data_IF_082580369517
#
_entry.id   IF_082580369517
#
_cell.length_a   1.000
_cell.length_b   1.000
_cell.length_c   1.000
_cell.angle_alpha   90.00
_cell.angle_beta   90.00
_cell.angle_gamma   90.00
#
_symmetry.space_group_name_H-M   'P 1'
#
loop_
_entity.id
_entity.type
_entity.pdbx_description
1 polymer ?
#
# COMPACT_ATOMS: atom_id res chain seq x y z
N UNK A 1 -7.64 -24.87 -11.10
CA UNK A 1 -7.61 -23.36 -9.68
C UNK A 1 -8.57 -24.11 -8.53
N UNK A 2 -7.63 -24.04 -7.73
CA UNK A 2 -8.10 -24.77 -6.62
C UNK A 2 -9.10 -23.85 -6.72
N UNK A 3 -10.37 -24.63 -6.08
CA UNK A 3 -11.81 -24.57 -5.78
C UNK A 3 -12.37 -23.25 -4.87
N UNK A 4 -12.64 -22.44 -5.09
CA UNK A 4 -12.50 -20.53 -4.65
C UNK A 4 -13.79 -20.85 -3.64
N UNK A 5 -14.81 -21.77 -3.80
CA UNK A 5 -15.43 -21.86 -2.49
C UNK A 5 -14.46 -22.84 -1.08
N UNK A 6 -14.02 -23.70 -0.99
CA UNK A 6 -13.16 -24.59 -0.34
C UNK A 6 -11.82 -23.58 0.06
N UNK A 7 -11.57 -22.32 -0.54
CA UNK A 7 -10.13 -21.68 -0.04
C UNK A 7 -11.33 -20.31 0.74
N UNK A 8 -12.67 -20.35 0.55
CA UNK A 8 -13.51 -19.07 1.58
C UNK A 8 -13.94 -20.10 2.23
N UNK A 9 -13.94 -21.38 2.83
CA UNK A 9 -14.55 -22.24 3.55
C UNK A 9 -13.34 -22.29 4.65
N UNK A 10 -12.15 -22.85 4.57
CA UNK A 10 -10.80 -22.61 5.06
C UNK A 10 -10.88 -21.32 5.65
N UNK A 11 -10.41 -20.08 4.95
CA UNK A 11 -10.85 -18.56 5.60
C UNK A 11 -11.84 -18.31 6.43
N UNK A 12 -12.84 -18.82 6.42
CA UNK A 12 -13.69 -18.43 7.22
C UNK A 12 -13.74 -19.44 8.76
N UNK A 13 -13.24 -20.46 8.80
CA UNK A 13 -12.22 -21.11 9.77
C UNK A 13 -11.48 -20.64 10.54
N UNK A 14 -10.47 -20.42 9.91
CA UNK A 14 -9.39 -19.37 10.22
C UNK A 14 -9.88 -18.30 10.86
N UNK A 15 -10.84 -17.38 10.35
CA UNK A 15 -11.22 -16.28 11.11
C UNK A 15 -12.01 -16.35 12.45
N UNK A 16 -12.82 -17.91 12.10
CA UNK A 16 -13.12 -18.21 13.42
C UNK A 16 -12.09 -18.51 15.05
N UNK A 17 -10.88 -18.82 14.78
CA UNK A 17 -10.01 -19.25 15.39
C UNK A 17 -9.27 -18.04 15.72
N UNK A 18 -8.72 -16.48 15.08
CA UNK A 18 -7.97 -15.73 15.65
C UNK A 18 -8.27 -14.99 16.44
N UNK A 19 -7.49 -13.82 17.00
CA UNK A 19 -7.52 -13.23 18.39
C UNK A 19 -8.52 -12.48 17.61
N UNK A 20 -8.35 -11.34 16.37
CA UNK A 20 -8.87 -10.33 16.12
C UNK A 20 -9.36 -10.53 14.66
N UNK A 21 -10.45 -11.20 14.51
CA UNK A 21 -10.67 -11.43 12.76
C UNK A 21 -11.27 -9.80 12.35
N UNK A 22 -11.12 -8.85 12.77
CA UNK A 22 -11.75 -8.03 12.03
C UNK A 22 -10.64 -7.12 11.49
N UNK A 23 -9.72 -7.50 11.85
CA UNK A 23 -8.58 -6.92 11.04
C UNK A 23 -8.09 -7.73 9.74
N UNK A 24 -8.85 -8.79 8.96
CA UNK A 24 -8.63 -9.33 8.10
C UNK A 24 -10.14 -9.18 7.17
N UNK A 25 -11.32 -8.94 7.86
CA UNK A 25 -12.66 -9.19 6.90
C UNK A 25 -12.81 -7.79 6.13
N UNK A 26 -12.21 -6.80 6.34
CA UNK A 26 -12.86 -5.95 5.01
C UNK A 26 -13.35 -4.86 5.59
N UNK A 27 -14.09 -3.88 4.59
CA UNK A 27 -15.27 -3.02 4.76
C UNK A 27 -15.45 -1.76 5.08
N UNK A 28 -14.10 -0.92 4.99
CA UNK A 28 -13.36 -0.02 5.69
C UNK A 28 -14.17 1.43 5.23
N UNK A 29 -14.95 1.81 6.04
CA UNK A 29 -14.98 3.40 6.03
C UNK A 29 -14.26 4.08 4.95
N UNK A 30 -14.60 4.74 3.92
CA UNK A 30 -13.80 5.37 3.22
C UNK A 30 -13.13 4.27 1.82
N UNK A 31 -13.88 2.86 1.28
CA UNK A 31 -12.99 2.06 0.85
C UNK A 31 -13.58 2.83 -0.49
N UNK A 32 -13.02 2.86 -1.19
CA UNK A 32 -12.82 3.52 -2.71
C UNK A 32 -13.39 2.08 -3.68
N UNK A 33 -14.73 2.88 -4.49
CA UNK A 33 -15.29 1.56 -5.27
C UNK A 33 -14.65 1.14 -6.08
N UNK A 34 -15.03 -0.38 -6.48
CA UNK A 34 -14.23 -1.21 -7.17
C UNK A 34 -14.24 -1.00 -8.56
N UNK A 35 -13.06 -0.39 -9.21
CA UNK A 35 -12.85 -0.31 -10.45
C UNK A 35 -12.37 -2.01 -11.50
N UNK A 36 -13.64 -2.17 -11.48
CA UNK A 36 -13.14 -3.40 -12.61
C UNK A 36 -12.34 -3.19 -13.85
N UNK A 37 -12.30 -2.29 -14.28
CA UNK A 37 -11.43 -2.25 -15.72
C UNK A 37 -9.94 -1.73 -15.25
N UNK A 38 -9.90 -1.06 -14.16
CA UNK A 38 -8.75 -0.68 -14.03
C UNK A 38 -7.32 -1.89 -14.52
N UNK A 39 -6.58 -0.89 -15.32
CA UNK A 39 -5.52 -1.47 -16.01
C UNK A 39 -4.29 -1.84 -15.02
N UNK A 40 -4.02 -1.16 -14.00
CA UNK A 40 -3.06 -1.14 -12.65
C UNK A 40 -3.73 -1.41 -11.50
N UNK A 41 -2.98 -2.66 -11.15
CA UNK A 41 -3.45 -3.20 -9.29
C UNK A 41 -2.50 -2.96 -8.69
N UNK A 42 -2.69 -1.79 -7.72
CA UNK A 42 -1.79 -1.91 -6.64
C UNK A 42 -2.28 -2.30 -5.19
N UNK A 43 -0.87 -2.72 -4.32
CA UNK A 43 -1.33 -2.59 -3.24
C UNK A 43 -0.10 -1.83 -2.54
N UNK A 44 -0.69 -1.20 -1.20
CA UNK A 44 -0.09 -0.36 -0.09
C UNK A 44 -0.18 -0.57 1.09
N UNK A 45 0.14 -0.51 1.74
CA UNK A 45 1.64 -1.65 2.75
C UNK A 45 2.13 -0.67 3.98
N UNK A 46 1.63 -0.05 5.00
CA UNK A 46 2.43 0.16 6.14
C UNK A 46 2.97 -1.36 6.72
N UNK A 47 4.00 -2.22 6.77
CA UNK A 47 4.27 -3.16 7.00
C UNK A 47 4.19 -3.85 8.45
N UNK A 48 3.09 -3.57 9.15
CA UNK A 48 2.83 -3.95 10.62
C UNK A 48 1.33 -4.30 11.00
N UNK A 49 0.74 -4.38 12.14
CA UNK A 49 -0.30 -4.43 12.00
C UNK A 49 -1.50 -4.08 11.71
N UNK A 50 -2.42 -4.37 11.51
CA UNK A 50 -3.89 -3.56 10.72
C UNK A 50 -4.48 -2.20 11.80
N UNK A 51 -4.32 -2.42 12.84
CA UNK A 51 -4.42 -1.14 13.81
C UNK A 51 -3.27 -0.15 13.93
N UNK A 52 -1.80 -0.33 14.00
CA UNK A 52 -0.97 0.12 13.35
C UNK A 52 -0.85 1.26 12.07
N UNK A 53 -1.07 0.19 10.91
CA UNK A 53 -1.18 0.74 9.86
C UNK A 53 -2.53 1.17 8.82
N UNK A 54 -3.49 1.07 9.39
CA UNK A 54 -4.70 1.80 9.72
C UNK A 54 -4.05 2.97 9.98
N UNK A 55 -3.64 3.18 11.31
CA UNK A 55 -3.37 5.13 11.86
C UNK A 55 -2.56 5.36 10.71
N UNK A 56 -2.24 4.85 10.06
CA UNK A 56 -0.49 5.80 9.45
C UNK A 56 -1.37 6.54 8.39
N UNK A 57 -0.95 7.65 8.36
CA UNK A 57 -1.48 9.21 7.62
C UNK A 57 -0.76 8.75 6.17
N UNK A 58 0.25 8.41 5.44
CA UNK A 58 0.96 7.92 4.49
C UNK A 58 0.42 7.02 3.81
N UNK A 59 -0.62 6.16 4.60
CA UNK A 59 -0.77 5.09 3.73
C UNK A 59 -2.44 5.45 3.25
N UNK A 60 -2.82 6.08 4.63
CA UNK A 60 -4.51 7.19 3.60
C UNK A 60 -4.37 7.74 2.99
N UNK A 61 -3.11 8.39 2.55
CA UNK A 61 -3.28 9.53 1.42
C UNK A 61 -3.04 8.72 0.28
N UNK A 62 -1.21 7.93 -0.33
CA UNK A 62 -1.11 7.20 -0.94
C UNK A 62 -2.61 6.07 -1.39
N UNK A 63 -3.50 5.58 -0.54
CA UNK A 63 -4.71 5.28 -0.85
C UNK A 63 -5.62 5.82 -1.55
N UNK A 64 -5.77 7.04 -1.25
CA UNK A 64 -7.02 8.35 -1.53
C UNK A 64 -6.12 8.54 -3.16
N UNK A 65 -5.47 9.04 -2.99
CA UNK A 65 -4.55 9.37 -4.32
C UNK A 65 -4.61 8.72 -5.26
N UNK A 66 -3.77 7.12 -4.93
CA UNK A 66 -4.32 6.36 -6.34
C UNK A 66 -5.33 5.88 -6.62
N UNK A 67 -6.60 5.67 -5.91
CA UNK A 67 -7.55 5.80 -6.42
C UNK A 67 -8.39 6.37 -6.85
N UNK A 68 -7.91 8.14 -6.83
CA UNK A 68 -8.35 8.97 -7.67
C UNK A 68 -7.99 8.81 -8.92
N UNK A 69 -6.55 8.15 -9.56
CA UNK A 69 -6.04 8.17 -10.89
C UNK A 69 -7.33 6.98 -11.76
N UNK A 70 -7.53 7.54 -12.89
CA UNK A 70 -8.36 6.54 -13.49
C UNK A 70 -8.40 5.42 -13.47
N UNK A 71 -7.37 4.63 -13.95
CA UNK A 71 -6.95 3.69 -14.47
C UNK A 71 -6.04 2.41 -13.63
N UNK A 72 -6.53 3.16 -12.29
CA UNK A 72 -5.19 2.48 -11.00
C UNK A 72 -6.43 1.72 -10.16
N UNK A 73 -6.07 0.96 -9.35
CA UNK A 73 -7.26 0.15 -8.65
C UNK A 73 -6.18 -0.21 -7.63
N UNK A 74 -6.44 0.66 -5.89
CA UNK A 74 -5.65 0.45 -5.01
C UNK A 74 -6.15 -0.16 -4.17
N UNK A 75 -5.14 -0.87 -3.28
CA UNK A 75 -6.34 -1.96 -2.29
C UNK A 75 -4.72 -1.47 -0.95
N UNK A 76 -5.37 -2.15 0.25
CA UNK A 76 -4.41 -2.39 1.34
C UNK A 76 -4.24 -3.79 1.80
N UNK A 77 -3.00 -3.66 2.20
CA UNK A 77 -2.96 -4.83 3.15
C UNK A 77 -1.74 -4.65 4.28
N UNK A 78 -1.68 -4.98 5.47
CA UNK A 78 -0.88 -5.00 6.41
C UNK A 78 -0.40 -6.62 7.14
N UNK A 79 0.48 -6.59 8.11
CA UNK A 79 1.08 -7.73 8.12
C UNK A 79 0.06 -8.17 8.83
N UNK A 80 -0.03 -10.05 9.39
CA UNK A 80 -1.10 -10.34 9.76
C UNK A 80 -0.68 -11.13 10.99
N UNK A 81 -1.00 -11.14 12.17
CA UNK A 81 -0.32 -11.59 13.25
C UNK A 81 -0.14 -12.53 13.13
N UNK A 82 0.00 -13.44 14.10
CA UNK A 82 0.92 -14.87 14.22
C UNK A 82 0.32 -16.04 14.47
N UNK A 83 -1.20 -15.63 15.14
CA UNK A 83 -2.11 -16.66 14.60
C UNK A 83 -2.88 -16.55 13.58
N UNK A 84 -2.60 -15.78 12.74
CA UNK A 84 -3.77 -15.44 11.54
C UNK A 84 -2.44 -16.13 10.53
N UNK A 85 -1.13 -15.71 10.68
CA UNK A 85 -0.30 -16.02 9.54
C UNK A 85 0.42 -17.60 9.79
N UNK A 86 0.10 -18.35 10.96
CA UNK A 86 0.18 -19.33 11.26
C UNK A 86 -1.23 -20.28 10.15
N UNK A 87 -2.56 -19.87 10.30
CA UNK A 87 -3.57 -20.26 9.87
C UNK A 87 -3.76 -20.77 8.61
N UNK A 88 -3.11 -19.19 7.60
CA UNK A 88 -2.81 -19.07 6.44
C UNK A 88 -2.30 -20.28 5.81
N UNK A 89 -0.43 -19.84 6.82
CA UNK A 89 0.51 -21.27 6.13
C UNK A 89 -0.06 -22.40 6.37
N UNK A 90 -0.91 -23.07 7.37
CA UNK A 90 -1.14 -24.28 7.35
C UNK A 90 -2.55 -25.14 6.64
N UNK A 91 -3.39 -24.06 5.86
CA UNK A 91 -4.21 -24.10 5.07
C UNK A 91 -3.72 -23.49 3.64
N UNK A 92 -2.32 -23.56 3.22
CA UNK A 92 -1.71 -22.99 2.11
C UNK A 92 -2.61 -21.95 1.49
N UNK A 93 -2.97 -21.09 2.04
CA UNK A 93 -3.70 -19.79 1.86
C UNK A 93 -2.32 -18.44 1.26
N UNK A 94 -2.79 -17.61 0.24
CA UNK A 94 -1.63 -17.18 0.25
C UNK A 94 -2.04 -15.46 1.21
N UNK A 95 -1.14 -14.71 1.48
CA UNK A 95 -1.80 -13.35 2.20
C UNK A 95 -2.29 -12.67 0.88
N UNK A 96 -3.98 -11.99 1.76
CA UNK A 96 -4.56 -11.22 0.58
C UNK A 96 -4.73 -9.39 0.96
N UNK A 97 -5.12 -9.10 0.03
CA UNK A 97 -6.13 -7.84 -0.05
C UNK A 97 -7.38 -7.26 1.19
N UNK A 98 -7.28 -6.62 1.55
CA UNK A 98 -8.81 -6.23 2.41
C UNK A 98 -10.00 -5.47 1.89
N UNK A 99 -9.46 -5.19 0.47
CA UNK A 99 -10.45 -4.65 -0.13
C UNK A 99 -11.73 -5.10 -1.17
N UNK A 100 -10.66 -6.48 -1.43
CA UNK A 100 -11.36 -7.48 -2.38
C UNK A 100 -10.65 -8.77 -1.76
N UNK A 101 -10.18 -9.34 -1.11
CA UNK A 101 -9.05 -10.25 -0.94
C UNK A 101 -8.30 -11.37 -2.10
N UNK A 102 -8.12 -10.13 -3.12
CA UNK A 102 -7.00 -10.49 -4.29
C UNK A 102 -6.04 -10.75 -3.13
N UNK A 103 -4.82 -12.16 -3.50
CA UNK A 103 -3.75 -12.85 -3.48
C UNK A 103 -2.97 -11.60 -3.56
N UNK A 104 -2.08 -10.97 -3.19
CA UNK A 104 -0.78 -10.11 -2.98
C UNK A 104 0.39 -10.29 -4.52
N UNK A 105 0.07 -11.77 -4.76
CA UNK A 105 1.05 -12.45 -5.71
C UNK A 105 0.09 -12.04 -7.07
N UNK A 106 -1.17 -11.53 -7.18
CA UNK A 106 -1.54 -11.20 -8.51
C UNK A 106 -1.64 -9.45 -8.94
N UNK A 107 -1.17 -8.42 -7.99
CA UNK A 107 -1.21 -7.21 -8.02
C UNK A 107 -0.33 -6.78 -9.14
N UNK A 108 0.17 -5.73 -9.84
CA UNK A 108 1.29 -5.32 -10.64
C UNK A 108 2.25 -4.41 -9.74
N UNK A 109 2.17 -4.10 -8.92
CA UNK A 109 3.15 -3.39 -7.82
C UNK A 109 2.27 -3.55 -6.40
N UNK A 110 3.56 -3.79 -5.99
CA UNK A 110 3.05 -3.66 -4.09
C UNK A 110 4.15 -2.39 -3.34
N UNK A 111 3.56 -1.60 -3.09
CA UNK A 111 4.26 -0.33 -1.93
C UNK A 111 3.88 -0.65 -1.16
N UNK A 112 5.70 -0.33 0.13
CA UNK A 112 5.86 -0.49 1.30
C UNK A 112 5.92 0.79 1.82
N UNK A 113 5.62 1.28 2.58
CA UNK A 113 5.42 2.52 3.66
C UNK A 113 6.87 2.33 4.67
N UNK A 114 7.83 2.22 5.11
CA UNK A 114 8.87 1.63 6.05
C UNK A 114 8.96 2.87 6.98
N UNK A 115 8.51 2.92 8.46
CA UNK A 115 8.31 3.56 9.17
C UNK A 115 9.50 4.25 10.16
N UNK A 116 9.98 2.43 10.67
CA UNK A 116 11.26 2.14 11.03
C UNK A 116 11.71 0.68 10.05
N UNK A 117 13.51 0.72 10.76
CA UNK A 117 13.78 -0.30 10.20
C UNK A 117 13.55 -2.12 10.68
N UNK A 118 13.07 -2.24 11.84
CA UNK A 118 12.35 -3.70 12.42
C UNK A 118 11.55 -3.91 11.82
N UNK A 119 10.57 -2.84 11.13
CA UNK A 119 9.25 -3.52 10.43
C UNK A 119 10.23 -4.15 9.26
N UNK A 120 10.99 -4.31 8.49
CA UNK A 120 11.69 -4.52 7.35
C UNK A 120 11.38 -6.48 7.10
N UNK A 121 11.37 -7.18 8.44
CA UNK A 121 11.21 -8.09 8.70
C UNK A 121 9.92 -8.62 8.72
N UNK A 122 8.79 -7.89 8.62
CA UNK A 122 7.44 -7.94 8.01
C UNK A 122 7.51 -8.17 6.89
N UNK A 123 8.22 -6.91 6.04
CA UNK A 123 7.91 -7.25 4.48
C UNK A 123 8.22 -8.67 4.05
N UNK A 124 9.51 -9.08 4.55
CA UNK A 124 9.77 -10.20 4.04
C UNK A 124 9.05 -11.97 4.75
N UNK A 125 8.18 -10.90 5.70
CA UNK A 125 7.25 -12.50 6.24
C UNK A 125 5.72 -12.22 5.16
N UNK A 126 5.41 -11.06 4.80
CA UNK A 126 4.18 -10.86 3.65
C UNK A 126 5.02 -11.01 3.01
N UNK A 127 5.98 -10.95 2.33
CA UNK A 127 5.88 -11.75 0.49
C UNK A 127 6.44 -13.15 0.61
N UNK A 128 7.34 -13.79 1.58
CA UNK A 128 6.82 -14.75 2.27
C UNK A 128 5.47 -16.14 2.29
N UNK A 129 4.33 -15.48 2.76
CA UNK A 129 3.30 -15.73 2.99
C UNK A 129 2.36 -15.39 1.39
N UNK A 130 2.90 -14.84 0.60
CA UNK A 130 2.67 -14.35 -0.40
C UNK A 130 2.65 -15.32 -1.68
N UNK A 131 3.83 -16.13 -1.61
CA UNK A 131 4.99 -16.87 -2.06
C UNK A 131 5.40 -16.26 -3.50
N UNK A 132 5.47 -15.00 -2.59
CA UNK A 132 6.94 -13.51 -3.92
C UNK A 132 8.23 -14.05 -3.31
N UNK A 133 8.97 -14.24 -4.19
CA UNK A 133 10.80 -14.19 -4.55
C UNK A 133 10.75 -12.80 -3.11
N UNK A 134 11.74 -13.35 -2.49
CA UNK A 134 12.31 -12.24 -1.47
C UNK A 134 13.43 -11.53 -2.29
N UNK A 135 14.40 -11.91 -3.04
CA UNK A 135 15.01 -10.89 -3.71
C UNK A 135 14.83 -10.62 -4.72
N UNK A 136 14.56 -9.06 -5.06
CA UNK A 136 14.76 -8.92 -6.39
C UNK A 136 14.45 -9.38 -7.66
N UNK A 137 16.02 -10.12 -7.65
CA UNK A 137 16.89 -11.25 -8.86
C UNK A 137 15.94 -12.42 -9.01
N UNK A 138 15.26 -12.94 -7.82
CA UNK A 138 14.40 -14.34 -8.66
C UNK A 138 13.49 -13.74 -8.41
N UNK A 139 12.47 -12.85 -8.83
CA UNK A 139 11.34 -12.15 -9.22
C UNK A 139 11.47 -12.73 -10.86
N UNK A 140 10.11 -13.50 -11.32
CA UNK A 140 10.21 -13.28 -12.98
C UNK A 140 8.78 -12.35 -13.23
N UNK A 141 8.31 -12.56 -14.39
CA UNK A 141 8.02 -11.84 -15.33
C UNK A 141 5.61 -12.05 -14.40
N UNK A 142 6.03 -12.97 -14.28
CA UNK A 142 4.86 -13.08 -13.04
C UNK A 142 4.75 -12.82 -11.76
N UNK A 143 5.75 -11.75 -11.20
CA UNK A 143 5.46 -11.52 -9.90
C UNK A 143 5.30 -9.92 -9.91
N UNK A 144 4.57 -9.37 -9.05
CA UNK A 144 4.78 -7.93 -9.10
C UNK A 144 5.80 -6.88 -8.56
N UNK A 145 5.69 -5.78 -9.26
CA UNK A 145 7.06 -4.99 -9.03
C UNK A 145 6.89 -4.53 -7.18
N UNK A 146 8.00 -5.28 -6.47
CA UNK A 146 7.60 -4.36 -4.69
C UNK A 146 8.25 -3.35 -5.02
N UNK A 147 7.88 -2.20 -4.47
CA UNK A 147 8.64 -0.82 -4.16
C UNK A 147 8.58 -0.59 -2.61
N UNK A 148 9.49 -0.10 -2.26
CA UNK A 148 9.16 0.76 -1.16
C UNK A 148 9.84 2.50 -0.45
N UNK A 149 8.87 3.04 0.28
CA UNK A 149 9.66 4.30 0.54
C UNK A 149 9.32 4.76 2.43
N UNK A 150 9.56 5.77 2.95
CA UNK A 150 9.44 6.04 4.00
C UNK A 150 10.70 6.52 4.54
N UNK A 151 10.65 7.24 5.77
CA UNK A 151 11.90 7.38 6.22
C UNK A 151 12.92 6.61 6.69
N UNK A 152 12.98 5.15 7.25
CA UNK A 152 13.69 4.47 7.57
C UNK A 152 14.42 3.78 6.27
N UNK A 153 14.16 4.16 5.07
CA UNK A 153 14.46 3.50 3.70
C UNK A 153 15.54 4.58 3.23
N UNK A 154 15.74 5.75 3.64
CA UNK A 154 16.70 6.66 2.88
C UNK A 154 18.04 6.75 2.89
N UNK A 155 18.70 5.37 3.76
CA UNK A 155 19.64 4.48 3.51
C UNK A 155 19.26 3.00 2.69
N UNK A 156 18.85 3.27 1.52
CA UNK A 156 18.43 2.39 0.74
C UNK A 156 19.57 1.14 0.75
N UNK A 157 20.98 1.08 1.02
CA UNK A 157 21.76 -0.34 0.57
C UNK A 157 21.19 -1.45 1.15
N UNK A 158 21.52 -1.46 3.02
CA UNK A 158 20.72 -2.46 3.46
C UNK A 158 19.84 -3.36 2.88
N UNK A 159 18.66 -2.47 2.44
CA UNK A 159 17.47 -3.36 1.90
C UNK A 159 17.39 -3.56 0.58
N UNK A 160 18.00 -3.18 -0.41
CA UNK A 160 17.96 -3.08 -1.89
C UNK A 160 17.79 -4.45 -2.73
N UNK A 161 18.79 -5.34 -1.52
CA UNK A 161 18.59 -6.66 -2.25
C UNK A 161 16.58 -7.38 -1.84
N UNK A 162 15.85 -6.92 -1.00
CA UNK A 162 14.62 -6.93 -1.01
C UNK A 162 13.67 -6.43 -1.95
N UNK A 163 13.80 -5.27 -2.70
CA UNK A 163 13.34 -4.24 -3.37
C UNK A 163 13.58 -4.06 -4.90
N UNK A 164 12.83 -3.93 -5.45
CA UNK A 164 13.01 -3.82 -7.38
C UNK A 164 13.11 -2.16 -6.94
N UNK A 165 12.96 -1.62 -6.68
CA UNK A 165 13.34 -0.28 -6.12
C UNK A 165 12.42 0.68 -4.97
N UNK A 166 13.17 1.67 -4.28
CA UNK A 166 13.45 1.98 -3.37
C UNK A 166 13.02 3.98 -3.53
N UNK A 167 12.15 4.06 -3.22
CA UNK A 167 11.14 5.66 -3.40
C UNK A 167 11.93 6.48 -2.09
N UNK A 168 12.86 7.69 -2.71
CA UNK A 168 13.63 8.38 -1.96
C UNK A 168 13.19 9.61 -1.87
N UNK A 169 12.17 10.18 -0.59
CA UNK A 169 11.53 11.60 -0.78
C UNK A 169 10.09 11.22 -0.37
N UNK A 170 9.52 12.74 -0.93
CA UNK A 170 7.90 12.86 -0.62
C UNK A 170 7.14 12.21 -1.73
N UNK A 171 6.09 11.04 -1.48
CA UNK A 171 5.33 10.26 -2.59
C UNK A 171 4.26 10.96 -3.17
N UNK A 172 3.50 11.78 -2.38
CA UNK A 172 2.07 12.05 -2.34
C UNK A 172 2.00 12.54 -3.57
N UNK A 173 2.59 13.36 -3.88
CA UNK A 173 2.48 14.11 -5.69
C UNK A 173 2.62 13.07 -6.99
N UNK A 174 4.09 12.71 -6.42
CA UNK A 174 4.83 11.95 -8.04
C UNK A 174 4.44 10.73 -8.32
N UNK A 175 3.95 9.85 -6.93
CA UNK A 175 3.78 8.55 -7.07
C UNK A 175 2.42 8.52 -7.73
N UNK A 176 1.63 9.15 -7.38
CA UNK A 176 0.19 8.94 -8.78
C UNK A 176 0.66 8.67 -9.66
N UNK A 177 1.28 9.92 -10.27
CA UNK A 177 1.76 10.27 -11.91
C UNK A 177 2.30 8.88 -12.45
N UNK A 178 3.41 8.58 -11.39
CA UNK A 178 4.44 7.06 -11.95
C UNK A 178 3.31 5.95 -12.15
N UNK A 179 2.05 6.00 -11.08
CA UNK A 179 1.24 4.78 -11.40
C UNK A 179 0.33 4.96 -12.35
N UNK A 180 0.03 6.12 -12.74
CA UNK A 180 -0.95 6.54 -14.10
C UNK A 180 -0.19 5.84 -15.39
N UNK A 181 1.23 6.28 -15.42
CA UNK A 181 1.95 6.20 -16.62
C UNK A 181 1.77 4.92 -16.69
N UNK A 182 2.50 4.01 -15.59
CA UNK A 182 2.41 2.87 -15.48
C UNK A 182 1.08 1.77 -15.81
N UNK A 183 0.15 2.68 -15.35
CA UNK A 183 -1.48 2.02 -16.14
C UNK A 183 -1.14 2.24 -17.49
N UNK A 184 -0.61 3.09 -18.24
CA UNK A 184 -0.96 3.86 -19.40
C UNK A 184 0.41 2.32 -20.23
N UNK A 185 1.06 2.27 -19.43
CA UNK A 185 2.28 0.93 -19.95
C UNK A 185 1.23 -0.39 -20.27
N UNK A 186 0.28 -0.68 -19.41
CA UNK A 186 -0.55 -1.64 -18.64
C UNK A 186 -1.65 -1.86 -20.23
N UNK A 187 -1.70 -0.73 -20.24
CA UNK A 187 -3.05 -1.47 -21.51
C UNK A 187 -2.43 -1.07 -22.77
N UNK A 188 -1.53 -0.49 -22.90
CA UNK A 188 -0.52 -0.89 -24.05
C UNK A 188 0.15 -2.39 -24.26
N UNK A 189 -0.39 -3.42 -23.33
CA UNK A 189 0.30 -4.54 -23.01
C UNK A 189 1.80 -4.77 -22.74
N UNK A 190 2.13 -3.84 -21.82
CA UNK A 190 3.29 -4.04 -21.58
C UNK A 190 3.53 -4.77 -20.76
N UNK A 191 4.73 -5.02 -20.32
CA UNK A 191 4.94 -5.99 -19.26
C UNK A 191 5.98 -5.38 -18.20
N UNK A 192 5.75 -6.74 -17.11
CA UNK A 192 6.53 -6.44 -15.70
C UNK A 192 7.90 -5.48 -15.87
N UNK A 193 8.50 -6.27 -16.82
CA UNK A 193 9.92 -5.71 -17.22
C UNK A 193 9.82 -3.57 -17.69
N UNK A 194 8.65 -3.79 -18.51
CA UNK A 194 8.27 -1.96 -18.87
C UNK A 194 8.03 -1.45 -17.90
N UNK A 195 7.27 -1.98 -17.16
CA UNK A 195 7.19 -1.40 -15.80
C UNK A 195 8.61 -1.31 -15.13
N UNK A 196 9.21 -1.81 -14.61
CA UNK A 196 10.30 -1.40 -13.65
C UNK A 196 11.17 -0.77 -14.56
N UNK A 197 11.60 -0.69 -15.87
CA UNK A 197 12.19 -0.14 -16.71
C UNK A 197 11.43 1.78 -16.59
N UNK A 198 10.49 1.76 -17.03
CA UNK A 198 9.84 3.04 -16.01
C UNK A 198 10.00 3.43 -15.05
N UNK A 199 9.70 2.80 -13.57
CA UNK A 199 9.94 2.82 -12.26
C UNK A 199 11.82 3.77 -12.26
N UNK A 200 12.38 2.83 -12.63
CA UNK A 200 13.94 2.68 -12.55
C UNK A 200 14.86 4.28 -13.11
N UNK A 201 14.00 4.80 -14.88
CA UNK A 201 14.53 5.51 -15.02
C UNK A 201 13.77 6.95 -14.38
N UNK A 202 13.19 7.20 -13.23
CA UNK A 202 12.93 8.13 -12.31
C UNK A 202 14.17 8.23 -11.44
N UNK A 203 14.64 9.82 -11.36
CA UNK A 203 15.60 10.08 -10.69
C UNK A 203 15.41 9.96 -8.99
N UNK A 204 14.15 9.15 -8.73
CA UNK A 204 13.75 9.66 -7.09
C UNK A 204 13.76 8.15 -6.93
N UNK A 205 13.73 7.06 -7.34
CA UNK A 205 14.13 5.42 -7.14
C UNK A 205 15.47 5.38 -7.37
N UNK A 206 15.93 4.76 -5.83
CA UNK A 206 17.57 3.93 -5.71
C UNK A 206 17.34 2.52 -6.08
N UNK A 207 17.38 1.71 -7.18
CA UNK A 207 17.79 0.56 -7.38
C UNK A 207 19.00 0.34 -7.13
N UNK A 208 19.57 -1.07 -6.91
CA UNK A 208 20.66 -1.61 -7.10
C UNK A 208 21.14 -1.74 -8.37
N UNK A 209 22.33 -1.38 -8.61
CA UNK A 209 23.10 -1.09 -9.69
C UNK A 209 22.82 0.49 -10.20
N UNK A 210 21.97 0.97 -9.76
CA UNK A 210 21.83 2.69 -9.95
C UNK A 210 23.51 3.26 -9.87
N UNK A 211 23.88 4.02 -11.22
CA UNK A 211 24.87 4.64 -11.22
C UNK A 211 25.07 5.64 -10.99
N UNK A 212 23.72 6.90 -11.49
CA UNK A 212 23.27 7.80 -11.01
C UNK A 212 23.11 8.11 -9.72
N UNK A 213 23.55 9.41 -9.04
CA UNK A 213 22.91 9.97 -7.92
C UNK A 213 21.25 10.10 -7.75
N UNK A 214 21.00 9.41 -6.91
CA UNK A 214 19.72 9.73 -6.50
C UNK A 214 19.37 11.30 -5.78
N UNK A 215 18.07 11.96 -6.24
CA UNK A 215 17.72 13.00 -5.91
C UNK A 215 16.36 12.68 -5.01
N UNK A 216 16.68 13.47 -3.44
CA UNK A 216 15.39 13.43 -2.74
C UNK A 216 14.38 13.93 -3.11
N UNK A 217 12.72 13.59 -3.37
CA UNK A 217 11.63 14.42 -4.27
C UNK A 217 11.27 15.32 -2.38
N UNK A 218 11.21 16.23 -2.83
CA UNK A 218 10.73 17.53 -1.73
C UNK A 218 9.18 17.62 -2.24
N UNK A 219 8.10 17.83 -1.79
CA UNK A 219 7.18 18.01 -2.04
C UNK A 219 6.74 19.63 -1.82
N UNK A 220 6.06 20.39 -2.31
CA UNK A 220 6.53 21.88 -2.76
C UNK A 220 4.94 21.97 -2.46
N UNK A 221 3.89 21.25 -2.66
CA UNK A 221 2.47 21.96 -2.87
C UNK A 221 1.60 21.83 -1.20
N UNK A 222 2.56 22.50 -0.10
CA UNK A 222 1.24 22.49 1.04
C UNK A 222 1.04 24.16 1.41
N UNK A 223 -0.16 23.88 1.51
CA UNK A 223 -1.28 25.20 1.17
C UNK A 223 -1.63 25.56 -0.61
N UNK A 224 -1.15 24.34 -1.47
CA UNK A 224 -1.18 25.33 -2.81
C UNK A 224 -2.17 24.14 -4.10
N UNK A 225 -2.67 23.14 -2.94
CA UNK A 225 -3.23 22.00 -3.70
C UNK A 225 -4.38 22.47 -4.29
N UNK A 226 -5.11 22.39 -5.35
CA UNK A 226 -6.30 22.49 -5.78
C UNK A 226 -7.83 21.26 -5.32
N UNK A 227 -6.99 20.42 -5.06
CA UNK A 227 -8.03 19.40 -4.50
C UNK A 227 -7.83 19.21 -2.83
N UNK A 228 -7.24 20.31 -2.50
CA UNK A 228 -7.27 20.31 -0.63
C UNK A 228 -9.04 21.11 -0.53
N UNK A 229 -9.53 20.64 0.40
CA UNK A 229 -11.22 21.38 0.19
C UNK A 229 -10.43 22.87 0.75
N UNK A 230 -11.10 23.93 0.26
CA UNK A 230 -10.98 24.84 0.59
C UNK A 230 -11.69 25.28 2.69
N UNK A 231 -10.11 25.38 3.70
CA UNK A 231 -10.21 25.38 4.35
C UNK A 231 -10.93 25.76 5.17
N UNK A 232 -12.29 25.28 5.35
CA UNK A 232 -13.57 25.28 6.80
C UNK A 232 -12.89 25.01 8.07
N UNK A 233 -11.91 25.85 8.61
CA UNK A 233 -11.69 25.65 10.20
C UNK A 233 -13.13 25.29 10.84
N UNK A 234 -13.03 24.24 11.21
CA UNK A 234 -14.38 24.13 12.31
C UNK A 234 -14.13 25.12 13.04
N UNK A 235 -14.61 26.28 13.15
CA UNK A 235 -14.72 27.11 14.23
C UNK A 235 -15.80 26.63 15.09
N UNK A 236 -15.19 26.34 16.57
CA UNK A 236 -16.40 25.86 16.79
C UNK A 236 -16.76 26.62 17.31
N UNK A 237 -18.05 26.63 17.04
CA UNK A 237 -19.53 27.69 17.45
C UNK A 237 -19.74 27.02 18.53
N UNK A 238 -19.35 27.39 19.46
CA UNK A 238 -19.66 27.27 21.16
C UNK A 238 -20.60 29.05 21.08
N UNK A 239 -21.93 28.53 21.28
CA UNK A 239 -22.92 28.93 21.16
C UNK A 239 -22.90 29.40 22.71
N UNK A 240 -22.31 30.69 22.70
CA UNK A 240 -22.63 31.29 24.55
C UNK A 240 -24.24 31.40 24.75
N UNK A 241 -24.16 30.26 25.75
CA UNK A 241 -25.58 29.99 26.47
C UNK A 241 -25.43 31.26 27.08
N UNK A 242 -26.27 32.47 26.89
CA UNK A 242 -26.96 33.25 27.90
C UNK A 242 -27.36 32.97 29.29
N UNK A 243 -26.46 32.95 30.08
CA UNK A 243 -27.36 32.63 31.06
C UNK A 243 -28.71 33.65 31.89
N UNK A 244 -29.25 32.79 32.34
CA UNK A 244 -30.85 33.66 32.43
C UNK A 244 -30.40 34.18 33.70
N UNK A 245 -30.34 34.87 33.90
CA UNK A 245 -30.14 35.82 35.32
C UNK A 245 -31.54 35.51 35.62
N UNK A 246 -32.13 34.92 36.77
CA UNK A 246 -32.68 34.38 37.14
C UNK A 246 -33.06 35.59 38.39
N UNK A 247 -33.80 37.00 37.61
CA UNK A 247 -34.54 37.83 38.61
C UNK A 247 -35.41 37.36 39.89
N UNK A 248 -34.95 37.89 41.39
CA UNK A 248 -35.88 37.18 42.00
C UNK A 248 -36.14 38.46 42.45
#
# INVERSE_FOLDING_TARGET
MPNTAMQNRQLKRILLSVEKPGRYSGGEFGMAPLKKDAALHVAVSYPDLYEIGMSNLAIQILYSRLNAVKDVYCERVFTPAPDFAAGLTKASLPLFSLETGRPLKDFDLLGFSIGYELIITNVLSMLSLSGIPLSWKDRGESDPLIVAGGPAVINPLPFSRFFDAIYIGEAEDEFPQICADLAQIRRDGGKREDLLRHIRASSHFFHQGKREKTSRKVWECFGKDPDEPETVFPVPISKLCRTMVLSR
#
